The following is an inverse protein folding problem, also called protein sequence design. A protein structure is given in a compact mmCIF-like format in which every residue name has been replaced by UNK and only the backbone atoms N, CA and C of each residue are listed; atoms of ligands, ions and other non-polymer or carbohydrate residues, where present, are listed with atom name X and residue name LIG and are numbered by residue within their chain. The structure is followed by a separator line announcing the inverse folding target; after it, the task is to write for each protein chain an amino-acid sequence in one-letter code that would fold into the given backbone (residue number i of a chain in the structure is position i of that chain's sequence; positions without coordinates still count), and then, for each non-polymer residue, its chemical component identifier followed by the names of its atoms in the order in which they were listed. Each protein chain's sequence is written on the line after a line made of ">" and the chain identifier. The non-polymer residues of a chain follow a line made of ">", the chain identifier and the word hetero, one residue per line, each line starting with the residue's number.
data_IF_034871037036
#
_entry.id   IF_034871037036
#
_cell.length_a   1.000
_cell.length_b   1.000
_cell.length_c   1.000
_cell.angle_alpha   90.00
_cell.angle_beta   90.00
_cell.angle_gamma   90.00
#
_symmetry.space_group_name_H-M   'P 1'
#
loop_
_entity.id
_entity.type
_entity.pdbx_description
1 polymer ?
#
# COMPACT_ATOMS: atom_id res chain seq x y z
N UNK A 1 0.08 38.82 38.13
CA UNK A 1 -0.32 38.86 37.14
C UNK A 1 0.37 38.02 36.05
N UNK A 2 1.52 37.26 36.34
CA UNK A 2 2.44 36.41 35.13
C UNK A 2 2.10 34.79 35.60
N UNK A 3 1.68 34.72 36.34
CA UNK A 3 1.70 33.00 36.60
C UNK A 3 0.48 32.34 35.89
N UNK A 4 -0.83 33.10 34.99
CA UNK A 4 -1.74 32.60 34.48
C UNK A 4 -1.29 32.59 33.18
N UNK A 5 -0.61 33.18 32.69
CA UNK A 5 -0.05 33.59 31.20
C UNK A 5 1.34 32.60 30.86
N UNK A 6 1.93 31.84 31.82
CA UNK A 6 2.49 30.70 32.15
C UNK A 6 1.86 29.34 31.94
N UNK A 7 0.62 29.13 32.84
CA UNK A 7 0.17 28.09 32.15
C UNK A 7 -0.99 27.91 31.37
N UNK A 8 -1.26 29.07 31.00
CA UNK A 8 -2.10 28.94 29.30
C UNK A 8 -0.82 28.75 28.00
N UNK A 9 0.15 29.48 28.13
CA UNK A 9 1.18 29.21 26.98
C UNK A 9 1.74 27.18 26.89
N UNK A 10 1.66 26.64 28.70
CA UNK A 10 2.36 25.56 28.27
C UNK A 10 1.30 24.55 27.57
N UNK A 11 -0.22 24.74 28.06
CA UNK A 11 -1.71 24.15 27.45
C UNK A 11 -1.70 24.01 26.21
N UNK A 12 -1.21 25.37 25.61
CA UNK A 12 -1.46 25.28 24.19
C UNK A 12 0.01 24.41 23.46
N UNK A 13 0.85 24.63 23.78
CA UNK A 13 2.28 23.63 23.31
C UNK A 13 1.94 22.33 23.35
N UNK A 14 1.71 21.58 24.63
CA UNK A 14 1.19 20.42 25.03
C UNK A 14 0.42 19.88 23.55
N UNK A 15 -0.66 20.91 23.66
CA UNK A 15 -1.88 20.05 22.21
C UNK A 15 -1.05 20.25 20.90
N UNK A 16 -0.19 20.46 20.80
CA UNK A 16 -0.10 20.66 18.93
C UNK A 16 1.34 19.05 18.91
N UNK A 17 1.43 18.84 19.80
CA UNK A 17 2.09 17.04 19.66
C UNK A 17 1.49 16.08 18.94
N UNK A 18 -0.02 16.22 18.44
CA UNK A 18 -0.53 15.34 17.90
C UNK A 18 -0.40 15.33 16.38
N UNK A 19 1.23 14.66 16.36
CA UNK A 19 1.35 13.93 15.20
C UNK A 19 0.84 13.32 14.90
N UNK A 20 -0.37 12.70 13.60
CA UNK A 20 -0.92 11.68 13.58
C UNK A 20 -0.01 10.78 12.30
N UNK A 21 0.59 9.71 12.69
CA UNK A 21 0.82 9.01 11.86
C UNK A 21 -0.30 8.85 10.77
N UNK A 22 0.73 8.90 9.61
CA UNK A 22 0.02 8.37 8.39
C UNK A 22 -0.59 6.92 8.15
N UNK A 23 -1.70 6.58 8.61
CA UNK A 23 -2.19 5.35 8.93
C UNK A 23 -2.89 5.20 7.75
N UNK A 24 -2.86 4.05 6.85
CA UNK A 24 -4.48 3.80 5.69
C UNK A 24 -4.86 2.71 6.65
N UNK A 25 -6.22 3.25 5.88
CA UNK A 25 -7.60 2.31 6.12
C UNK A 25 -7.27 0.88 6.52
N UNK A 26 -7.64 0.63 6.94
CA UNK A 26 -8.17 -1.79 7.45
C UNK A 26 -9.06 -1.59 6.01
N UNK A 27 -8.36 -2.83 5.51
CA UNK A 27 -9.26 -3.40 5.07
C UNK A 27 -10.13 -4.47 5.79
N UNK A 28 -11.17 -4.89 4.44
CA UNK A 28 -12.10 -5.41 5.13
C UNK A 28 -12.01 -6.77 5.57
N UNK A 29 -12.66 -7.54 6.53
CA UNK A 29 -11.77 -8.99 7.14
C UNK A 29 -11.96 -9.93 6.10
N UNK A 30 -13.01 -9.46 4.83
CA UNK A 30 -12.83 -10.89 3.86
C UNK A 30 -11.79 -10.00 3.05
N UNK A 31 -11.41 -9.01 2.80
CA UNK A 31 -10.57 -9.06 1.67
C UNK A 31 -9.08 -9.65 2.28
N UNK A 32 -9.28 -9.44 3.95
CA UNK A 32 -7.54 -9.98 4.98
C UNK A 32 -8.01 -11.04 4.21
N UNK A 33 -8.56 -12.06 4.67
CA UNK A 33 -9.06 -13.50 4.71
C UNK A 33 -8.47 -14.16 3.39
N UNK A 34 -9.31 -13.63 1.96
CA UNK A 34 -9.24 -13.71 1.14
C UNK A 34 -7.80 -14.05 0.22
N UNK A 35 -6.58 -12.88 0.55
CA UNK A 35 -5.39 -12.36 0.58
C UNK A 35 -4.60 -13.66 0.99
N UNK A 36 -5.08 -13.87 2.47
CA UNK A 36 -4.03 -14.90 2.95
C UNK A 36 -4.00 -16.52 2.66
N UNK A 37 -5.09 -16.85 1.84
CA UNK A 37 -5.30 -17.83 1.22
C UNK A 37 -4.84 -18.33 0.36
N UNK A 38 -3.97 -17.65 -0.29
CA UNK A 38 -2.43 -17.55 -1.57
C UNK A 38 -3.24 -18.63 -2.71
N UNK A 39 -4.62 -18.76 -2.65
CA UNK A 39 -5.43 -19.35 -3.74
C UNK A 39 -5.80 -18.43 -4.82
N UNK A 40 -5.58 -18.24 -5.85
CA UNK A 40 -6.19 -17.16 -6.83
C UNK A 40 -7.73 -17.87 -7.51
N UNK A 41 -8.52 -17.04 -7.73
CA UNK A 41 -9.48 -17.65 -8.47
C UNK A 41 -9.39 -18.62 -9.47
N UNK A 42 -10.58 -19.37 -9.85
CA UNK A 42 -10.58 -19.81 -11.23
C UNK A 42 -9.61 -18.67 -12.36
N UNK A 43 -9.55 -19.18 -13.41
CA UNK A 43 -8.88 -18.31 -14.28
C UNK A 43 -7.75 -17.02 -14.05
N UNK A 44 -7.72 -16.71 -12.97
CA UNK A 44 -7.21 -15.33 -12.07
C UNK A 44 -5.50 -15.79 -11.67
N UNK A 45 -5.38 -14.54 -11.35
CA UNK A 45 -3.85 -14.48 -10.63
C UNK A 45 -3.48 -13.51 -9.74
N UNK A 46 -3.44 -13.62 -8.85
CA UNK A 46 -3.38 -12.97 -7.27
C UNK A 46 -1.61 -11.97 -7.66
N UNK A 47 -2.35 -10.16 -7.28
CA UNK A 47 -1.08 -9.74 -7.13
C UNK A 47 -0.85 -9.15 -6.32
N UNK A 48 0.08 -9.17 -5.71
CA UNK A 48 0.65 -8.11 -4.17
C UNK A 48 1.38 -7.41 -4.52
N UNK A 49 0.87 -5.70 -2.92
CA UNK A 49 2.23 -5.07 -3.68
C UNK A 49 2.31 -4.65 -2.39
N UNK A 50 4.07 -5.02 -1.55
CA UNK A 50 4.13 -5.13 -0.21
C UNK A 50 5.01 -3.90 0.12
N UNK A 51 4.72 -3.11 1.07
CA UNK A 51 5.43 -1.98 1.36
C UNK A 51 6.21 -2.46 2.89
N UNK A 52 7.26 -3.02 3.33
CA UNK A 52 8.19 -3.21 4.52
C UNK A 52 8.06 -1.81 5.36
N UNK A 53 8.68 -2.05 6.76
CA UNK A 53 9.07 -1.09 7.55
C UNK A 53 10.24 -0.21 6.86
N UNK A 54 10.19 1.00 6.52
CA UNK A 54 11.40 1.69 6.40
C UNK A 54 11.13 3.01 7.28
N UNK A 55 12.66 3.66 7.65
CA UNK A 55 12.64 4.78 8.41
C UNK A 55 12.48 5.92 7.49
N UNK A 56 12.77 6.10 6.39
CA UNK A 56 12.78 6.95 5.11
C UNK A 56 11.58 6.86 4.45
N UNK A 57 10.98 7.92 4.70
CA UNK A 57 8.93 8.36 4.03
C UNK A 57 7.86 7.33 4.69
N UNK A 58 8.53 6.84 6.06
CA UNK A 58 7.67 6.65 7.31
C UNK A 58 6.32 7.08 7.30
N UNK A 59 6.38 8.31 7.19
CA UNK A 59 5.42 9.01 7.30
C UNK A 59 4.48 9.29 6.08
N UNK A 60 5.07 8.88 4.86
CA UNK A 60 4.19 9.20 3.62
C UNK A 60 3.62 8.11 3.49
N UNK A 61 2.02 8.26 2.46
CA UNK A 61 1.93 7.32 2.06
C UNK A 61 2.65 7.09 0.40
N UNK A 62 2.49 5.82 -0.60
CA UNK A 62 3.00 5.92 -1.90
C UNK A 62 1.62 5.26 -2.15
N UNK A 63 1.60 5.83 -3.40
CA UNK A 63 0.44 5.41 -4.62
C UNK A 63 0.91 4.35 -5.44
N UNK A 64 0.65 3.38 -5.30
CA UNK A 64 0.70 1.71 -6.34
C UNK A 64 -0.43 2.42 -7.28
N UNK A 65 0.30 2.18 -8.59
CA UNK A 65 -0.67 1.96 -9.76
C UNK A 65 -0.62 0.38 -10.28
N UNK A 66 -1.73 -0.34 -10.98
CA UNK A 66 -1.87 -1.80 -11.70
C UNK A 66 -2.18 -1.16 -13.15
N UNK A 67 -1.42 -1.63 -13.74
CA UNK A 67 -1.79 -1.02 -15.15
C UNK A 67 -2.12 0.71 -15.73
N UNK A 68 -2.80 0.59 -15.85
CA UNK A 68 -3.20 2.36 -16.15
C UNK A 68 -3.70 3.09 -15.15
N UNK A 69 -4.11 2.10 -14.12
CA UNK A 69 -5.36 2.63 -12.94
C UNK A 69 -4.46 2.92 -11.82
N UNK A 70 -4.87 3.38 -10.77
CA UNK A 70 -4.60 3.47 -9.31
C UNK A 70 -5.03 1.85 -8.82
N UNK A 71 -4.18 1.27 -8.26
CA UNK A 71 -4.44 0.16 -7.44
C UNK A 71 -4.90 0.67 -5.72
N UNK A 72 -3.97 1.55 -4.99
CA UNK A 72 -4.08 1.65 -4.25
C UNK A 72 -2.98 2.75 -3.49
N UNK A 73 -3.13 2.94 -1.92
CA UNK A 73 -2.34 3.65 -1.31
C UNK A 73 -1.67 2.68 -0.10
N UNK A 74 -0.42 2.26 -0.24
CA UNK A 74 0.44 2.05 0.95
C UNK A 74 1.08 2.85 2.07
N UNK A 75 0.83 2.15 3.55
CA UNK A 75 1.47 3.01 4.75
C UNK A 75 2.67 1.73 4.66
N UNK A 76 3.26 2.01 6.18
CA UNK A 76 4.38 1.14 6.62
C UNK A 76 3.68 -0.28 7.22
N UNK A 77 4.51 -1.07 6.68
CA UNK A 77 4.08 -2.17 7.21
C UNK A 77 2.54 -2.95 6.90
N UNK A 78 2.28 -2.82 5.36
CA UNK A 78 1.18 -2.62 4.74
C UNK A 78 1.10 -3.54 3.24
N UNK A 79 0.31 -3.90 2.91
CA UNK A 79 0.17 -4.44 1.12
C UNK A 79 -1.12 -4.37 0.58
N UNK A 80 -1.15 -4.25 -0.91
CA UNK A 80 -2.02 -3.73 -1.64
C UNK A 80 -2.47 -5.45 -1.92
N UNK A 81 -3.73 -6.42 -2.11
CA UNK A 81 -4.20 -6.89 -2.80
C UNK A 81 -4.98 -7.29 -3.82
N UNK A 82 -4.76 -7.52 -5.41
CA UNK A 82 -5.84 -7.92 -6.10
C UNK A 82 -5.25 -9.21 -7.20
N UNK A 83 -6.78 -8.97 -7.89
CA UNK A 83 -7.28 -10.32 -8.75
C UNK A 83 -6.77 -9.52 -9.84
N UNK A 84 -5.95 -10.70 -10.85
CA UNK A 84 -5.94 -9.80 -12.61
C UNK A 84 -6.42 -11.23 -13.45
N UNK A 85 -6.41 -10.97 -14.71
CA UNK A 85 -6.67 -11.68 -15.88
C UNK A 85 -5.25 -12.36 -16.09
N UNK A 86 -4.78 -13.90 -16.45
CA UNK A 86 -3.41 -13.78 -17.44
C UNK A 86 -2.99 -12.94 -18.24
N UNK A 87 -2.18 -12.63 -18.59
CA UNK A 87 -1.74 -11.40 -19.59
C UNK A 87 -0.17 -10.98 -19.12
N UNK A 88 -0.04 -9.81 -19.83
CA UNK A 88 0.70 -8.86 -19.73
C UNK A 88 0.26 -7.87 -18.72
N UNK A 89 0.87 -7.23 -17.64
CA UNK A 89 0.74 -6.46 -16.15
C UNK A 89 1.95 -5.55 -16.05
N UNK A 90 1.40 -4.34 -15.63
CA UNK A 90 2.84 -3.15 -14.99
C UNK A 90 2.07 -2.79 -13.62
N UNK A 91 3.06 -3.45 -12.54
CA UNK A 91 2.92 -2.93 -11.05
C UNK A 91 3.73 -1.06 -11.37
N UNK A 92 3.13 -0.12 -11.00
CA UNK A 92 3.93 1.52 -11.07
C UNK A 92 3.70 1.73 -9.69
N UNK A 93 4.65 2.86 -9.59
CA UNK A 93 4.50 4.02 -8.18
C UNK A 93 4.45 5.09 -8.70
N UNK A 94 3.54 5.99 -8.15
CA UNK A 94 3.62 7.27 -7.99
C UNK A 94 4.55 7.87 -6.70
N UNK A 95 5.78 8.86 -7.60
CA UNK A 95 6.46 9.88 -6.10
C UNK A 95 5.39 10.44 -5.38
N UNK A 96 5.45 10.55 -4.32
CA UNK A 96 5.38 11.23 -2.76
C UNK A 96 5.15 12.76 -3.27
N UNK A 97 6.32 12.99 -3.73
CA UNK A 97 6.61 14.60 -4.27
C UNK A 97 6.30 14.99 -5.43
N UNK A 98 6.04 16.24 -5.94
CA UNK A 98 6.02 16.54 -6.71
C UNK A 98 8.11 16.42 -7.72
N UNK A 99 7.95 16.37 -8.65
CA UNK A 99 9.10 16.03 -9.91
C UNK A 99 9.71 14.77 -9.63
N UNK A 100 9.03 14.06 -8.55
CA UNK A 100 9.88 12.56 -8.31
C UNK A 100 9.40 11.68 -9.82
N UNK A 101 10.53 10.71 -10.05
CA UNK A 101 10.16 9.67 -11.23
C UNK A 101 9.12 8.89 -11.07
N UNK A 102 8.42 8.29 -11.50
CA UNK A 102 7.85 7.22 -11.43
C UNK A 102 8.23 6.11 -12.11
N UNK A 103 8.03 5.29 -10.78
CA UNK A 103 9.03 3.53 -11.11
C UNK A 103 7.45 2.71 -11.67
N UNK A 104 8.23 1.55 -12.60
CA UNK A 104 7.05 0.35 -13.44
C UNK A 104 7.58 -0.64 -13.09
N UNK A 105 7.23 -1.66 -13.03
CA UNK A 105 8.08 -3.12 -13.48
C UNK A 105 6.64 -3.91 -13.93
N UNK A 106 6.98 -4.36 -15.58
CA UNK A 106 6.28 -4.76 -16.18
C UNK A 106 6.03 -6.79 -15.61
N UNK A 107 5.08 -7.23 -15.69
CA UNK A 107 5.01 -8.82 -15.46
C UNK A 107 4.37 -9.61 -15.93
N UNK A 108 4.59 -10.81 -16.63
CA UNK A 108 3.47 -11.48 -17.40
C UNK A 108 2.59 -12.89 -16.53
N UNK A 109 1.69 -12.41 -16.63
CA UNK A 109 0.72 -13.00 -15.06
C UNK A 109 0.20 -14.37 -15.76
N UNK A 110 0.73 -15.75 -14.99
CA UNK A 110 0.22 -16.76 -15.71
C UNK A 110 -0.91 -17.19 -14.48
N UNK A 111 -2.17 -17.92 -14.89
CA UNK A 111 -3.25 -18.30 -14.42
C UNK A 111 -2.75 -19.63 -13.30
N UNK A 112 -3.54 -19.38 -11.63
CA UNK A 112 -3.50 -19.77 -10.64
C UNK A 112 -2.04 -19.64 -9.92
N UNK A 113 -0.95 -18.61 -10.47
CA UNK A 113 0.40 -17.91 -9.81
C UNK A 113 -0.03 -16.56 -8.98
N UNK A 114 0.68 -16.32 -7.86
CA UNK A 114 0.57 -15.49 -7.20
C UNK A 114 2.04 -14.42 -7.24
N UNK A 115 1.26 -13.36 -7.79
CA UNK A 115 3.04 -12.35 -7.88
C UNK A 115 3.15 -11.05 -6.74
N UNK A 116 4.29 -11.46 -6.65
CA UNK A 116 4.72 -10.31 -4.93
C UNK A 116 5.94 -9.37 -5.70
N UNK A 117 5.25 -7.94 -5.26
CA UNK A 117 5.88 -6.90 -5.46
C UNK A 117 6.68 -6.14 -4.20
N UNK A 118 8.04 -5.82 -3.92
CA UNK A 118 8.30 -5.18 -3.01
C UNK A 118 8.31 -3.73 -3.43
N UNK A 119 7.38 -2.26 -2.72
CA UNK A 119 7.74 -1.06 -3.13
C UNK A 119 9.05 -0.93 -2.02
N UNK A 120 9.69 0.02 -2.36
CA UNK A 120 10.66 0.92 -1.10
C UNK A 120 11.19 1.81 -1.46
N UNK A 121 11.98 2.96 -0.62
CA UNK A 121 12.49 4.18 -1.03
C UNK A 121 13.79 4.48 -1.83
N UNK A 122 13.88 4.42 -2.59
CA UNK A 122 14.89 5.06 -3.90
C UNK A 122 15.70 5.53 -3.48
N UNK A 123 16.69 5.93 -4.00
CA UNK A 123 17.76 7.19 -3.62
C UNK A 123 17.13 8.37 -3.40
N UNK A 124 17.76 8.89 -1.87
CA UNK A 124 17.35 9.89 -1.37
C UNK A 124 16.27 9.69 -1.05
N UNK A 125 15.35 8.96 -1.01
CA UNK A 125 13.79 9.61 -1.22
C UNK A 125 12.80 9.79 -2.06
N UNK A 126 13.48 10.64 -2.92
CA UNK A 126 12.80 10.91 -4.15
C UNK A 126 11.82 10.00 -5.34
N UNK A 127 12.29 9.02 -5.07
CA UNK A 127 11.59 7.68 -6.05
C UNK A 127 11.09 6.72 -4.94
N UNK A 128 10.00 6.30 -5.58
CA UNK A 128 9.85 4.92 -4.94
C UNK A 128 9.68 3.72 -5.92
N UNK A 129 10.94 3.15 -5.96
CA UNK A 129 11.60 1.55 -6.44
C UNK A 129 10.65 0.51 -6.22
N UNK A 130 10.52 -0.42 -6.86
CA UNK A 130 9.95 -1.48 -7.12
C UNK A 130 10.57 -2.60 -7.65
N UNK A 131 10.36 -3.65 -6.86
CA UNK A 131 11.17 -5.06 -7.34
C UNK A 131 10.18 -5.99 -7.21
N UNK A 132 10.85 -6.90 -8.10
CA UNK A 132 9.80 -8.47 -7.51
C UNK A 132 10.03 -9.21 -6.70
N UNK A 133 9.34 -9.77 -5.58
CA UNK A 133 9.56 -10.37 -4.47
C UNK A 133 9.28 -12.17 -5.06
N UNK A 134 10.25 -12.77 -4.17
CA UNK A 134 10.27 -14.40 -4.34
C UNK A 134 8.83 -14.68 -3.31
N UNK A 135 7.85 -15.76 -3.52
CA UNK A 135 6.93 -16.36 -3.44
C UNK A 135 7.06 -16.32 -1.87
N UNK A 136 8.41 -17.01 -1.11
CA UNK A 136 8.09 -17.45 0.45
C UNK A 136 8.53 -15.77 0.82
N UNK A 137 9.37 -15.03 0.94
CA UNK A 137 9.23 -14.24 0.81
C UNK A 137 7.88 -13.04 1.10
N UNK A 138 7.28 -12.69 0.02
CA UNK A 138 6.20 -12.59 -0.38
C UNK A 138 4.92 -12.82 0.61
N UNK A 139 4.73 -14.27 0.47
CA UNK A 139 3.62 -15.03 1.63
C UNK A 139 4.07 -14.56 2.88
N UNK A 140 5.36 -14.68 3.32
CA UNK A 140 5.47 -14.76 5.28
C UNK A 140 5.29 -12.77 5.39
N UNK A 141 5.92 -11.93 4.24
CA UNK A 141 5.17 -10.43 4.85
C UNK A 141 3.63 -10.05 4.50
N UNK A 142 2.77 -11.29 3.97
CA UNK A 142 1.26 -11.05 3.64
C UNK A 142 0.79 -11.09 5.12
N UNK A 143 1.28 -12.31 5.71
CA UNK A 143 0.49 -13.18 6.32
C UNK A 143 1.32 -11.83 8.46
N UNK A 144 2.38 -11.33 8.27
CA UNK A 144 2.62 -10.17 9.20
C UNK A 144 2.48 -8.78 9.21
N UNK A 145 1.73 -8.62 7.96
CA UNK A 145 1.45 -7.01 7.49
C UNK A 145 0.14 -6.92 7.20
N UNK A 146 -0.23 -5.57 7.27
CA UNK A 146 -2.08 -5.42 7.60
C UNK A 146 -2.39 -5.27 5.93
N UNK A 147 -3.41 -5.96 5.16
CA UNK A 147 -4.07 -5.47 4.07
C UNK A 147 -4.60 -3.34 4.26
N UNK A 148 -4.47 -3.35 2.79
CA UNK A 148 -4.56 -1.62 3.30
C UNK A 148 -6.20 -1.89 2.63
N UNK A 149 -7.05 -0.54 3.35
CA UNK A 149 -8.38 -0.69 2.83
C UNK A 149 -8.45 0.23 2.41
N UNK A 150 -7.28 1.38 1.62
CA UNK A 150 -6.99 1.95 0.58
C UNK A 150 -6.49 1.05 -1.13
N UNK A 151 -7.43 0.14 -0.99
CA UNK A 151 -7.61 -0.21 -2.48
C UNK A 151 -8.67 -0.93 -3.24
N UNK A 152 -8.36 -0.03 -4.36
CA UNK A 152 -8.99 0.11 -5.16
C UNK A 152 -10.19 -1.50 -5.73
N UNK A 153 -9.36 -2.46 -5.67
CA UNK A 153 -10.22 -3.78 -5.51
C UNK A 153 -11.69 -4.25 -4.68
N UNK A 154 -10.94 -3.69 -3.45
CA UNK A 154 -12.19 -3.41 -2.41
C UNK A 154 -13.15 -2.71 -2.82
N UNK A 155 -13.26 -1.49 -3.31
CA UNK A 155 -13.46 -0.46 -3.37
C UNK A 155 -14.99 -0.85 -4.84
N UNK A 156 -14.55 -1.30 -5.57
CA UNK A 156 -15.18 -1.44 -7.00
C UNK A 156 -15.86 -3.05 -6.42
N UNK A 157 -15.95 -3.95 -5.85
CA UNK A 157 -16.27 -5.09 -5.36
C UNK A 157 -17.52 -4.37 -4.07
N UNK A 158 -17.93 -3.51 -3.40
CA UNK A 158 -18.27 -2.85 -2.43
C UNK A 158 -19.38 -2.01 -3.31
N UNK A 159 -19.54 -1.68 -4.60
CA UNK A 159 -20.23 -0.85 -5.47
C UNK A 159 -21.48 -2.06 -5.66
N UNK A 160 -22.92 -1.52 -5.37
CA UNK A 160 -24.16 -2.40 -5.82
C UNK A 160 -23.93 -2.40 -7.41
N UNK A 161 -24.31 -3.18 -8.39
CA UNK A 161 -24.44 -3.12 -9.84
C UNK A 161 -25.15 -2.12 -10.13
N UNK A 162 -24.65 -1.76 -10.99
CA UNK A 162 -25.44 -0.35 -11.52
C UNK A 162 -26.57 -0.86 -12.10
N UNK A 163 -27.91 0.27 -12.21
CA UNK A 163 -29.38 0.15 -12.05
C UNK A 163 -29.34 0.54 -13.70
#
# INVERSE_FOLDING_TARGET
>A
MTRSCLVRAVGIAALLLVTGCATVPKASDRLAQQSRTFVPPLGKVNVYVIRPYNFIGGALRWTVTLDSGEFGSLGLRSYLYGVVEPGEHVVGSLPPQVGGSPNRVGFTAVEGHNYFFKVYPGVLGYSVDIEPLDEQAGRSRVLDYTPSGDNRFELLESQPPPR
#
